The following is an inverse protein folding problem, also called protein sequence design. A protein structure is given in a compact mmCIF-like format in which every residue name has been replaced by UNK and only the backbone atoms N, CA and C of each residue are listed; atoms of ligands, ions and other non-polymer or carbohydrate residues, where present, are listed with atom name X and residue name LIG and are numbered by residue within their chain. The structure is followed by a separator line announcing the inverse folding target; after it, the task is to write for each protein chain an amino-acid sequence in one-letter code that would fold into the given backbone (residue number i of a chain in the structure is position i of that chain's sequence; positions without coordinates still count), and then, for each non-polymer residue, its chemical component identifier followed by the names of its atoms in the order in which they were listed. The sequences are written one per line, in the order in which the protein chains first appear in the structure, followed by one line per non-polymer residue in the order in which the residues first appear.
data_IF_981030278888
#
_entry.id   IF_981030278888
#
_cell.length_a   1.000
_cell.length_b   1.000
_cell.length_c   1.000
_cell.angle_alpha   90.00
_cell.angle_beta   90.00
_cell.angle_gamma   90.00
#
_symmetry.space_group_name_H-M   'P 1'
#
loop_
_entity.id
_entity.type
_entity.pdbx_description
1 polymer ?
#
# COMPACT_ATOMS: atom_id res chain seq x y z
N UNK A 1 26.12 -2.14 -17.44
CA UNK A 1 25.53 -1.26 -17.10
C UNK A 1 24.00 -0.93 -17.45
N UNK A 2 22.83 -1.02 -16.80
CA UNK A 2 21.45 -1.00 -17.24
C UNK A 2 20.37 0.01 -16.51
N UNK A 3 19.47 0.33 -17.13
CA UNK A 3 18.37 1.56 -16.29
C UNK A 3 17.72 0.12 -15.35
N UNK A 4 17.32 0.12 -14.19
CA UNK A 4 16.28 -0.26 -13.69
C UNK A 4 15.43 0.83 -12.54
N UNK A 5 14.72 -0.13 -12.31
CA UNK A 5 13.09 1.47 -12.07
C UNK A 5 13.60 1.85 -10.29
N UNK A 6 13.54 2.63 -10.22
CA UNK A 6 14.05 3.54 -8.70
C UNK A 6 13.44 2.81 -7.67
N UNK A 7 13.59 2.66 -6.51
CA UNK A 7 13.33 2.18 -5.79
C UNK A 7 11.68 3.34 -5.04
N UNK A 8 10.19 2.70 -5.01
CA UNK A 8 9.15 3.05 -4.69
C UNK A 8 8.40 2.65 -4.60
N UNK A 9 6.91 3.12 -4.77
CA UNK A 9 5.62 2.74 -4.66
C UNK A 9 5.17 3.24 -5.84
N UNK A 10 4.81 2.55 -7.04
CA UNK A 10 4.40 2.87 -8.28
C UNK A 10 2.74 2.37 -8.51
N UNK A 11 2.33 2.99 -8.98
CA UNK A 11 0.78 2.67 -9.48
C UNK A 11 0.50 3.21 -10.88
N UNK A 12 -0.57 2.11 -11.46
CA UNK A 12 -0.55 1.94 -12.94
C UNK A 12 -2.10 1.58 -13.39
N UNK A 13 -2.44 1.47 -14.66
CA UNK A 13 -3.57 0.70 -14.44
C UNK A 13 -3.77 0.29 -16.35
N UNK A 14 -4.58 -1.11 -16.42
CA UNK A 14 -5.13 -1.19 -17.74
C UNK A 14 -5.84 -1.55 -18.16
N UNK A 15 -6.63 -2.09 -19.51
CA UNK A 15 -7.95 -2.05 -19.93
C UNK A 15 -8.17 -3.73 -19.37
N UNK A 16 -8.87 -4.00 -19.31
CA UNK A 16 -9.94 -5.58 -19.59
C UNK A 16 -10.21 -5.38 -21.11
N UNK A 17 -10.73 -6.70 -21.43
CA UNK A 17 -11.63 -6.99 -22.78
C UNK A 17 -12.46 -6.13 -22.51
N UNK A 18 -13.32 -5.66 -22.30
CA UNK A 18 -14.75 -5.42 -21.61
C UNK A 18 -14.49 -3.26 -21.79
N UNK A 19 -12.93 -2.83 -21.67
CA UNK A 19 -12.71 -1.41 -21.63
C UNK A 19 -12.81 -0.91 -19.87
N UNK A 20 -12.64 -2.26 -19.08
CA UNK A 20 -12.92 -1.40 -17.66
C UNK A 20 -11.56 -1.15 -17.26
N UNK A 21 -11.44 -0.09 -16.57
CA UNK A 21 -9.97 0.34 -15.75
C UNK A 21 -9.77 -0.59 -14.33
N UNK A 22 -8.47 -1.40 -14.69
CA UNK A 22 -8.15 -1.89 -13.74
C UNK A 22 -6.82 -1.56 -13.18
N UNK A 23 -6.80 -0.75 -11.56
CA UNK A 23 -5.49 -0.44 -11.33
C UNK A 23 -4.34 -1.57 -10.46
N UNK A 24 -3.18 -1.45 -10.57
CA UNK A 24 -2.22 -2.07 -10.29
C UNK A 24 -1.38 -0.96 -9.52
N UNK A 25 -0.43 -1.72 -8.43
CA UNK A 25 0.48 -0.87 -7.73
C UNK A 25 1.50 -2.11 -7.30
N UNK A 26 2.93 -1.55 -7.38
CA UNK A 26 4.06 -2.25 -6.80
C UNK A 26 4.33 -1.70 -6.09
N UNK A 27 5.40 -2.78 -4.85
CA UNK A 27 6.55 -1.43 -4.19
C UNK A 27 7.39 -2.38 -4.69
N UNK A 28 8.83 -1.41 -4.99
CA UNK A 28 9.68 -2.00 -5.39
C UNK A 28 11.02 -1.58 -4.23
N UNK A 29 11.46 -2.34 -3.70
CA UNK A 29 12.74 -2.03 -2.75
C UNK A 29 13.96 -2.03 -3.72
N UNK A 30 15.47 -0.84 -3.35
CA UNK A 30 16.37 -1.12 -3.55
C UNK A 30 17.14 -2.71 -4.15
N UNK A 31 17.01 -3.30 -2.94
CA UNK A 31 16.94 -4.75 -2.67
C UNK A 31 16.27 -5.84 -1.56
N UNK A 32 15.58 -6.60 -1.91
CA UNK A 32 14.40 -7.51 -1.70
C UNK A 32 13.60 -8.39 -2.32
N UNK A 33 12.14 -8.10 -1.76
CA UNK A 33 11.10 -9.08 -2.32
C UNK A 33 10.38 -8.20 -3.03
N UNK A 34 9.94 -8.00 -4.51
CA UNK A 34 8.99 -7.45 -4.33
C UNK A 34 7.30 -7.29 -4.12
N UNK A 35 6.20 -6.44 -3.91
CA UNK A 35 5.04 -6.69 -3.47
C UNK A 35 4.38 -6.36 -4.83
N UNK A 36 3.64 -6.86 -5.52
CA UNK A 36 2.88 -6.66 -7.21
C UNK A 36 1.13 -6.82 -6.41
N UNK A 37 0.81 -5.66 -6.68
CA UNK A 37 -0.84 -5.97 -6.34
C UNK A 37 -1.97 -5.31 -7.66
N UNK A 38 -2.57 -5.87 -7.88
CA UNK A 38 -3.22 -6.37 -9.31
C UNK A 38 -5.28 -6.03 -8.92
N UNK A 39 -5.82 -5.56 -9.93
CA UNK A 39 -7.35 -5.74 -9.54
C UNK A 39 -7.88 -6.71 -10.95
N UNK A 40 -9.17 -7.41 -10.84
CA UNK A 40 -8.89 -8.61 -11.51
C UNK A 40 -10.34 -7.63 -12.10
N UNK A 41 -11.39 -7.85 -13.21
CA UNK A 41 -12.32 -7.66 -13.40
C UNK A 41 -13.61 -7.79 -12.72
N UNK A 42 -13.87 -8.19 -11.51
CA UNK A 42 -14.40 -8.93 -10.54
C UNK A 42 -14.32 -7.42 -9.69
N UNK A 43 -13.19 -6.51 -9.30
CA UNK A 43 -12.71 -6.24 -8.20
C UNK A 43 -12.21 -6.39 -7.12
N UNK A 44 -11.90 -7.84 -7.52
CA UNK A 44 -11.03 -8.76 -6.98
C UNK A 44 -9.44 -7.86 -6.27
N UNK A 45 -9.15 -7.34 -5.69
CA UNK A 45 -7.35 -7.48 -5.38
C UNK A 45 -6.98 -8.30 -4.86
N UNK A 46 -5.66 -8.64 -5.83
CA UNK A 46 -4.80 -9.71 -5.55
C UNK A 46 -3.25 -9.20 -5.83
N UNK A 47 -2.31 -9.78 -4.77
CA UNK A 47 -1.06 -9.80 -4.34
C UNK A 47 -0.37 -10.96 -4.34
N UNK A 48 1.18 -10.70 -5.11
CA UNK A 48 2.33 -11.35 -5.79
C UNK A 48 3.44 -11.25 -4.50
N UNK A 49 3.75 -12.32 -3.75
CA UNK A 49 4.45 -11.60 -3.29
C UNK A 49 6.06 -12.46 -3.41
N UNK A 50 7.27 -11.44 -4.12
CA UNK A 50 8.28 -12.23 -4.89
C UNK A 50 7.94 -12.77 -5.60
N UNK A 51 7.19 -12.71 -6.53
CA UNK A 51 7.01 -13.05 -8.08
C UNK A 51 6.21 -14.45 -7.57
N UNK A 52 5.87 -15.03 -6.32
CA UNK A 52 4.76 -16.29 -6.25
C UNK A 52 3.22 -16.27 -7.06
N UNK A 53 2.58 -17.61 -6.85
CA UNK A 53 1.41 -17.16 -6.87
C UNK A 53 0.46 -16.20 -6.16
N UNK A 54 -0.58 -15.02 -7.35
CA UNK A 54 -1.28 -14.49 -6.05
C UNK A 54 -2.26 -14.76 -5.50
N UNK A 55 -2.30 -14.45 -4.11
CA UNK A 55 -2.84 -14.39 -3.26
C UNK A 55 -4.20 -13.44 -2.65
N UNK A 56 -5.45 -13.83 -2.49
CA UNK A 56 -6.39 -12.34 -2.07
C UNK A 56 -5.66 -11.28 -1.45
N UNK A 57 -5.63 -10.17 -1.25
CA UNK A 57 -4.85 -8.84 -0.97
C UNK A 57 -5.18 -8.96 0.52
N UNK A 58 -6.39 -9.35 0.76
CA UNK A 58 -6.79 -9.30 2.66
C UNK A 58 -6.05 -10.26 3.38
N UNK A 59 -5.84 -11.19 2.27
CA UNK A 59 -4.40 -12.47 3.40
C UNK A 59 -3.34 -11.78 3.88
N UNK A 60 -2.68 -11.12 2.64
CA UNK A 60 -1.35 -9.86 3.22
C UNK A 60 -2.13 -9.18 4.04
N UNK A 61 -3.35 -8.12 4.15
CA UNK A 61 -3.68 -7.70 5.06
C UNK A 61 -3.77 -7.67 6.41
N UNK A 62 -4.52 -9.26 6.39
CA UNK A 62 -4.70 -9.97 7.64
C UNK A 62 -3.39 -10.22 8.67
N UNK A 63 -2.51 -10.86 7.63
CA UNK A 63 -1.07 -10.92 8.25
C UNK A 63 -0.18 -9.90 8.55
N UNK A 64 -0.81 -8.39 8.16
CA UNK A 64 -0.27 -7.46 8.63
C UNK A 64 -0.60 -7.10 9.79
N UNK A 65 -1.40 -7.45 10.76
CA UNK A 65 -2.27 -7.30 11.51
C UNK A 65 -3.36 -6.94 12.00
N UNK A 66 -4.37 -6.88 10.86
CA UNK A 66 -5.60 -6.65 10.92
C UNK A 66 -6.50 -7.80 10.71
N UNK A 67 -6.28 -8.71 11.58
CA UNK A 67 -6.75 -10.11 11.64
C UNK A 67 -8.03 -10.79 11.40
N UNK A 68 -8.86 -9.70 11.79
CA UNK A 68 -10.96 -10.00 11.55
C UNK A 68 -11.15 -9.71 9.88
N UNK A 69 -12.36 -10.02 10.07
CA UNK A 69 -12.86 -9.72 8.70
C UNK A 69 -13.56 -8.10 8.85
N UNK A 70 -13.84 -7.89 10.26
CA UNK A 70 -14.72 -6.32 10.80
C UNK A 70 -13.30 -5.41 11.41
N UNK A 71 -12.07 -6.04 11.04
CA UNK A 71 -11.18 -4.97 11.32
C UNK A 71 -10.56 -4.81 10.05
N UNK A 72 -10.77 -5.40 8.49
CA UNK A 72 -10.18 -5.31 7.29
C UNK A 72 -11.30 -4.50 7.05
N UNK A 73 -12.77 -3.90 7.12
CA UNK A 73 -13.65 -3.44 6.60
C UNK A 73 -13.41 -2.09 7.25
N UNK A 74 -13.56 -2.01 8.46
CA UNK A 74 -13.29 -1.00 9.72
C UNK A 74 -12.10 -0.20 8.26
N UNK A 75 -10.57 -0.43 8.47
CA UNK A 75 -9.43 0.33 8.14
C UNK A 75 -9.73 0.46 6.87
N UNK A 76 -10.16 -0.13 5.98
CA UNK A 76 -10.63 0.40 4.46
C UNK A 76 -12.67 1.01 4.46
N UNK A 77 -12.36 1.35 5.15
CA UNK A 77 -13.79 1.87 5.41
C UNK A 77 -15.08 1.51 4.47
N UNK A 78 -15.41 -0.23 4.09
CA UNK A 78 -15.48 -1.12 3.72
C UNK A 78 -15.85 -0.60 2.05
N UNK A 79 -14.61 -0.21 1.75
CA UNK A 79 -14.19 -0.23 0.23
C UNK A 79 -15.06 -1.25 -0.66
N UNK A 80 -15.71 -0.95 -1.47
CA UNK A 80 -16.13 -2.50 -1.94
C UNK A 80 -15.27 -3.46 -2.88
N UNK A 81 -13.86 -3.27 -2.94
CA UNK A 81 -13.06 -3.60 -3.88
C UNK A 81 -12.33 -5.33 -2.56
N UNK A 82 -12.07 -4.07 -1.36
CA UNK A 82 -11.83 -5.10 -0.38
C UNK A 82 -13.11 -5.94 -0.22
N UNK A 83 -14.23 -5.44 0.22
CA UNK A 83 -15.42 -6.51 0.20
C UNK A 83 -15.63 -7.66 -0.53
N UNK A 84 -15.20 -7.15 -2.11
CA UNK A 84 -15.21 -8.69 -2.87
C UNK A 84 -13.89 -9.28 -2.59
N UNK A 85 -12.77 -8.54 -2.26
CA UNK A 85 -11.47 -9.91 -1.87
C UNK A 85 -12.19 -10.75 -0.84
N UNK A 86 -12.65 -10.21 0.36
CA UNK A 86 -13.10 -10.59 1.33
C UNK A 86 -13.93 -11.91 1.36
N UNK A 87 -14.56 -11.88 0.33
CA UNK A 87 -15.29 -12.99 -0.26
C UNK A 87 -14.65 -14.44 -1.07
N UNK A 88 -13.29 -13.66 -1.51
CA UNK A 88 -12.33 -14.95 -2.19
C UNK A 88 -11.12 -15.42 -0.74
N UNK A 89 -11.25 -14.59 0.23
CA UNK A 89 -10.43 -15.02 1.47
C UNK A 89 -10.86 -15.93 2.41
N UNK A 90 -9.85 -17.28 2.04
CA UNK A 90 -10.98 -18.51 3.37
C UNK A 90 -9.66 -18.15 4.66
N UNK A 91 -8.86 -17.42 4.69
CA UNK A 91 -8.04 -17.33 6.13
C UNK A 91 -9.19 -16.21 7.36
N UNK A 92 -8.69 -16.75 8.32
CA UNK A 92 -10.21 -16.16 9.66
C UNK A 92 -8.98 -15.56 10.86
N UNK A 93 -7.62 -15.87 10.49
CA UNK A 93 -6.83 -14.85 11.44
C UNK A 93 -5.16 -14.44 11.28
N UNK A 94 -4.70 -14.32 11.88
CA UNK A 94 -3.18 -13.17 11.30
C UNK A 94 -2.71 -14.75 11.13
N UNK A 95 -2.96 -15.76 12.03
CA UNK A 95 -2.03 -17.25 11.81
C UNK A 95 -2.43 -17.41 10.75
N UNK A 96 -3.96 -17.79 10.37
CA UNK A 96 -3.80 -18.54 9.23
C UNK A 96 -3.50 -17.84 8.06
N UNK A 97 -3.68 -16.26 8.45
CA UNK A 97 -2.90 -15.72 7.23
C UNK A 97 -1.50 -16.11 6.67
N UNK A 98 -0.74 -15.96 7.88
CA UNK A 98 0.87 -15.72 7.54
C UNK A 98 1.06 -17.43 6.95
N UNK A 99 0.52 -18.25 7.58
CA UNK A 99 0.48 -19.95 7.02
C UNK A 99 -0.01 -19.76 5.51
N UNK A 100 -0.63 -19.68 5.05
CA UNK A 100 -1.52 -19.23 3.86
C UNK A 100 0.06 -18.94 2.60
N UNK A 101 0.39 -17.60 3.44
CA UNK A 101 2.01 -16.59 2.98
C UNK A 101 3.34 -17.70 2.35
N UNK A 102 3.28 -18.36 3.58
CA UNK A 102 4.79 -19.59 3.63
C UNK A 102 4.27 -20.39 2.76
N UNK A 103 3.14 -21.10 2.38
CA UNK A 103 2.73 -21.77 1.30
C UNK A 103 2.94 -21.46 0.28
N UNK A 104 2.69 -20.03 -0.25
CA UNK A 104 3.36 -19.80 -1.42
C UNK A 104 4.41 -19.70 -2.03
N UNK A 105 4.94 -19.05 -0.61
CA UNK A 105 6.44 -19.01 -0.40
C UNK A 105 7.59 -20.19 -0.93
N UNK A 106 6.93 -21.53 0.11
CA UNK A 106 7.86 -22.34 0.59
C UNK A 106 7.08 -23.55 -0.09
N UNK A 107 6.14 -23.83 -1.17
CA UNK A 107 5.50 -25.22 -1.61
C UNK A 107 6.18 -26.47 -1.56
N UNK A 108 5.14 -27.18 -0.80
CA UNK A 108 5.50 -28.63 -0.30
C UNK A 108 6.42 -28.71 0.86
N UNK A 109 6.97 -27.35 1.60
CA UNK A 109 7.67 -27.25 3.30
C UNK A 109 6.08 -27.33 3.70
N UNK A 110 5.74 -28.52 5.33
CA UNK A 110 4.97 -28.04 6.25
C UNK A 110 5.12 -26.83 6.98
N UNK A 111 3.84 -25.83 6.82
CA UNK A 111 4.39 -25.06 7.38
C UNK A 111 3.73 -24.77 9.03
N UNK A 112 4.35 -23.96 9.87
CA UNK A 112 4.04 -23.67 11.22
C UNK A 112 3.85 -22.50 11.50
N UNK A 113 3.24 -21.81 12.32
CA UNK A 113 2.70 -20.39 12.77
C UNK A 113 4.24 -19.53 12.93
N UNK A 114 5.12 -20.50 13.46
CA UNK A 114 6.26 -19.90 14.02
C UNK A 114 7.23 -19.66 12.59
N UNK A 115 7.50 -20.90 11.87
CA UNK A 115 8.25 -20.70 10.62
C UNK A 115 7.65 -19.61 9.50
N UNK A 116 6.22 -19.45 9.45
CA UNK A 116 5.58 -18.43 8.71
C UNK A 116 5.68 -17.25 8.99
N UNK A 117 5.87 -16.62 10.25
CA UNK A 117 6.55 -15.66 10.75
C UNK A 117 8.01 -15.22 11.20
N UNK A 118 8.29 -16.21 10.96
CA UNK A 118 10.00 -15.94 10.90
C UNK A 118 10.32 -15.79 9.68
N UNK A 119 9.53 -16.49 8.30
CA UNK A 119 9.69 -16.38 6.95
C UNK A 119 9.45 -15.02 6.58
N UNK A 120 8.51 -14.41 6.56
CA UNK A 120 7.88 -13.22 6.44
C UNK A 120 9.01 -11.58 7.23
N UNK A 121 9.44 -11.99 8.27
CA UNK A 121 9.76 -11.18 9.03
C UNK A 121 11.26 -11.08 8.74
N UNK A 122 12.09 -11.85 8.09
CA UNK A 122 13.21 -12.38 7.22
C UNK A 122 12.81 -11.66 6.38
N UNK A 123 12.18 -11.39 5.15
CA UNK A 123 11.20 -11.33 3.40
C UNK A 123 11.69 -9.54 3.77
N UNK A 124 10.89 -8.89 5.02
CA UNK A 124 10.68 -7.53 4.79
C UNK A 124 11.26 -6.53 5.65
N UNK A 125 11.61 -7.60 7.25
CA UNK A 125 12.29 -6.79 7.91
C UNK A 125 13.07 -6.67 8.58
N UNK A 126 13.90 -7.56 8.04
CA UNK A 126 15.35 -7.43 7.56
C UNK A 126 16.28 -6.69 7.11
N UNK A 127 17.11 -5.81 7.53
CA UNK A 127 18.08 -4.82 7.01
C UNK A 127 19.32 -5.47 5.83
N UNK A 128 19.23 -6.39 5.98
CA UNK A 128 20.39 -7.46 5.19
C UNK A 128 19.54 -8.30 3.94
N UNK A 129 18.00 -8.39 4.29
CA UNK A 129 17.29 -8.42 3.47
C UNK A 129 16.59 -7.68 2.17
N UNK A 130 16.19 -6.79 3.02
CA UNK A 130 15.34 -5.69 2.61
C UNK A 130 15.92 -4.12 2.45
N UNK A 131 15.95 -3.77 1.94
CA UNK A 131 16.22 -1.80 1.78
C UNK A 131 15.53 -1.72 0.85
N UNK A 132 15.37 -0.61 1.14
CA UNK A 132 14.60 0.85 0.31
C UNK A 132 15.22 2.02 -0.14
N UNK A 133 16.64 1.41 0.32
CA UNK A 133 17.77 2.98 0.74
C UNK A 133 17.29 3.91 0.83
N UNK A 134 17.27 5.62 1.07
CA UNK A 134 17.16 6.30 1.61
C UNK A 134 16.36 7.21 0.34
N UNK A 135 16.55 6.80 -0.57
CA UNK A 135 15.85 7.24 -1.80
C UNK A 135 14.49 6.47 -2.14
N UNK A 136 14.31 5.54 -1.67
CA UNK A 136 13.05 4.55 -1.51
C UNK A 136 12.46 5.12 -0.66
N UNK A 137 12.78 5.21 0.90
CA UNK A 137 11.91 5.80 1.90
C UNK A 137 11.41 7.36 1.77
N UNK A 138 11.94 7.98 1.08
CA UNK A 138 12.03 9.10 0.52
C UNK A 138 10.42 9.30 -0.31
N UNK A 139 10.70 8.80 -1.48
CA UNK A 139 9.51 8.68 -2.67
C UNK A 139 8.12 7.71 -1.55
N UNK A 140 8.44 6.71 -0.83
CA UNK A 140 7.58 6.55 -0.31
C UNK A 140 6.74 7.07 0.21
N UNK A 141 7.27 7.80 1.51
CA UNK A 141 6.71 8.58 2.43
C UNK A 141 6.33 10.08 1.74
N UNK A 142 6.85 10.41 0.53
CA UNK A 142 5.99 11.52 0.08
C UNK A 142 4.91 10.82 -0.92
N UNK A 143 4.76 9.78 -1.89
CA UNK A 143 3.52 9.49 -2.26
C UNK A 143 2.69 9.23 -1.55
N UNK A 144 2.70 8.31 -0.42
CA UNK A 144 1.81 7.52 0.43
C UNK A 144 1.26 8.83 1.44
N UNK A 145 1.71 10.04 1.79
CA UNK A 145 1.30 11.45 2.51
C UNK A 145 0.10 11.45 1.85
N UNK A 146 -0.74 11.94 3.24
CA UNK A 146 -2.18 12.53 2.74
C UNK A 146 -2.55 13.92 1.88
N UNK A 147 -1.44 14.78 1.60
CA UNK A 147 -1.54 16.35 1.62
C UNK A 147 -2.21 16.17 0.27
N UNK A 148 -1.55 15.51 -0.66
CA UNK A 148 -1.44 16.57 -2.34
C UNK A 148 -3.05 15.36 -2.45
N UNK A 149 -3.28 14.26 -1.51
CA UNK A 149 -4.25 13.60 -2.01
C UNK A 149 -5.88 14.18 -1.45
N UNK A 150 -5.73 15.51 -0.62
CA UNK A 150 -6.68 15.86 -0.21
C UNK A 150 -7.08 17.08 -0.36
N UNK A 151 -6.27 17.53 -1.51
CA UNK A 151 -6.77 19.08 -2.03
C UNK A 151 -7.80 19.30 -3.58
N UNK A 152 -8.63 19.73 -2.53
CA UNK A 152 -9.71 19.74 -4.08
C UNK A 152 -10.38 18.84 -3.40
N UNK A 153 -10.66 17.81 -2.26
CA UNK A 153 -11.56 17.15 -2.32
C UNK A 153 -12.38 17.20 -1.51
N UNK A 154 -13.65 16.56 -0.99
CA UNK A 154 -14.91 17.41 -0.04
C UNK A 154 -14.56 15.96 0.98
N UNK A 155 -14.62 16.59 2.33
CA UNK A 155 -14.69 15.45 3.51
C UNK A 155 -15.75 15.07 3.81
N UNK A 156 -15.59 14.02 4.16
CA UNK A 156 -17.41 13.01 4.35
C UNK A 156 -16.94 13.14 6.14
N UNK A 157 -16.19 14.02 6.74
CA UNK A 157 -16.02 14.12 8.31
C UNK A 157 -15.71 15.52 8.62
N UNK A 158 -15.92 15.62 9.74
CA UNK A 158 -15.38 16.70 10.78
C UNK A 158 -14.07 16.34 10.94
N UNK A 159 -13.45 16.74 10.78
CA UNK A 159 -11.48 16.60 10.78
C UNK A 159 -10.89 17.66 11.93
N UNK A 160 -10.39 17.39 13.08
CA UNK A 160 -10.24 17.56 14.05
C UNK A 160 -8.86 17.61 14.49
N UNK A 161 -8.42 18.52 15.13
CA UNK A 161 -6.93 18.26 15.86
C UNK A 161 -6.87 17.54 16.78
N UNK A 162 -6.49 16.25 16.93
CA UNK A 162 -6.67 15.81 18.11
C UNK A 162 -5.85 16.21 19.45
N UNK A 163 -5.12 17.24 19.36
CA UNK A 163 -4.32 17.87 20.36
C UNK A 163 -5.33 18.87 21.14
N UNK A 164 -5.63 19.71 20.22
CA UNK A 164 -6.23 20.95 20.72
C UNK A 164 -7.79 21.04 20.48
N UNK A 165 -8.09 19.99 19.59
CA UNK A 165 -9.76 19.91 19.60
C UNK A 165 -10.92 21.09 18.63
N UNK A 166 -9.39 21.85 17.79
CA UNK A 166 -9.49 22.74 16.30
C UNK A 166 -10.38 22.15 15.49
N UNK A 167 -11.58 22.51 15.12
CA UNK A 167 -11.72 21.91 14.11
C UNK A 167 -11.10 22.59 12.89
N UNK A 168 -10.33 21.34 11.96
CA UNK A 168 -9.58 21.73 10.61
C UNK A 168 -10.52 22.27 8.99
N UNK A 169 -11.53 21.07 9.22
CA UNK A 169 -11.95 21.02 8.36
C UNK A 169 -13.87 20.72 8.41
N UNK A 170 -14.53 21.19 8.31
CA UNK A 170 -15.77 20.71 8.31
C UNK A 170 -16.24 19.96 7.33
N UNK A 171 -17.07 19.02 7.77
CA UNK A 171 -17.84 17.63 6.73
C UNK A 171 -18.76 18.71 6.02
N UNK A 172 -18.92 17.90 4.40
CA UNK A 172 -19.07 18.57 3.49
C UNK A 172 -18.44 19.63 3.15
N UNK A 173 -17.27 19.86 3.57
CA UNK A 173 -16.53 20.89 3.16
C UNK A 173 -15.68 20.33 2.33
N UNK A 174 -15.02 21.83 0.99
CA UNK A 174 -13.94 21.20 -0.09
C UNK A 174 -12.55 21.73 0.81
N UNK A 175 -11.74 20.47 0.79
CA UNK A 175 -10.61 20.87 1.90
C UNK A 175 -9.55 21.37 0.32
N UNK A 176 -8.69 22.68 1.26
CA UNK A 176 -7.87 23.81 0.23
C UNK A 176 -6.40 23.19 0.74
N UNK A 177 -5.50 23.75 -0.31
CA UNK A 177 -4.12 22.88 0.19
C UNK A 177 -3.93 23.80 1.48
N UNK A 178 -4.11 25.14 2.41
CA UNK A 178 -3.95 25.12 3.63
C UNK A 178 -4.45 24.68 4.93
N UNK A 179 -5.37 23.88 4.31
CA UNK A 179 -6.71 22.40 5.20
C UNK A 179 -5.76 21.43 5.36
N UNK A 180 -5.47 21.39 3.93
CA UNK A 180 -5.14 19.87 3.52
C UNK A 180 -3.07 19.98 4.69
N UNK A 181 -2.43 21.01 4.56
CA UNK A 181 -1.41 21.17 5.51
C UNK A 181 -1.32 21.11 6.65
N UNK A 182 -2.32 21.76 7.26
CA UNK A 182 -2.71 21.72 8.84
C UNK A 182 -2.97 20.73 9.57
N UNK A 183 -4.30 20.03 8.64
CA UNK A 183 -4.30 18.53 8.61
C UNK A 183 -2.69 17.50 8.91
N UNK A 184 -1.89 17.63 7.75
CA UNK A 184 -0.86 17.15 8.32
C UNK A 184 -0.25 17.35 8.96
N UNK A 185 0.44 18.76 9.30
CA UNK A 185 1.31 19.00 10.97
C UNK A 185 0.19 18.69 11.97
N UNK A 186 -1.24 18.67 12.43
CA UNK A 186 -1.96 18.21 13.05
C UNK A 186 -1.68 16.40 13.46
N UNK A 187 -0.72 15.56 12.73
CA UNK A 187 -0.56 14.29 12.92
C UNK A 187 -1.60 13.56 12.41
N UNK A 188 -2.76 14.12 11.65
CA UNK A 188 -3.83 13.02 11.54
C UNK A 188 -3.02 12.09 10.03
N UNK A 189 -3.75 11.10 9.81
CA UNK A 189 -2.95 9.69 9.55
C UNK A 189 -4.05 9.23 8.33
N UNK A 190 -5.18 9.73 8.82
CA UNK A 190 -6.25 9.00 8.11
C UNK A 190 -7.73 10.13 8.00
N UNK A 191 -8.09 10.09 6.85
CA UNK A 191 -9.49 11.30 6.77
C UNK A 191 -10.06 9.88 5.77
N UNK A 192 -11.72 10.62 6.31
CA UNK A 192 -12.79 9.87 5.41
C UNK A 192 -12.95 10.90 4.11
N UNK A 193 -12.98 10.78 3.13
CA UNK A 193 -13.91 11.39 2.03
C UNK A 193 -14.94 11.36 0.86
N UNK A 194 -15.85 12.18 0.75
CA UNK A 194 -17.05 12.29 -0.25
C UNK A 194 -16.01 11.92 -1.65
N UNK A 195 -16.80 10.46 -2.61
CA UNK A 195 -16.20 10.38 -4.08
C UNK A 195 -17.25 11.83 -4.93
N UNK A 196 -17.15 11.87 -6.14
CA UNK A 196 -17.72 12.63 -7.19
C UNK A 196 -18.90 11.56 -7.41
N UNK A 197 -19.10 10.00 -6.92
CA UNK A 197 -20.20 9.43 -7.59
C UNK A 197 -21.12 9.68 -5.59
N UNK A 198 -20.41 10.12 -4.91
CA UNK A 198 -21.24 10.50 -3.45
C UNK A 198 -20.90 9.33 -2.67
N UNK A 199 -20.31 8.56 -2.81
CA UNK A 199 -19.80 6.99 -1.90
C UNK A 199 -18.61 7.83 -0.89
N UNK A 200 -18.17 7.48 -0.14
CA UNK A 200 -16.98 7.54 1.03
C UNK A 200 -15.93 6.27 0.50
N UNK A 201 -14.69 7.14 1.05
CA UNK A 201 -14.04 6.29 1.06
C UNK A 201 -12.19 6.99 2.08
N UNK A 202 -12.13 5.66 2.65
CA UNK A 202 -10.81 6.06 3.67
C UNK A 202 -9.55 6.48 3.25
N UNK A 203 -8.88 7.35 3.25
CA UNK A 203 -7.67 7.53 2.81
C UNK A 203 -6.77 7.60 4.27
N UNK A 204 -6.05 6.61 3.68
CA UNK A 204 -4.52 6.51 5.51
C UNK A 204 -3.28 6.84 4.88
N UNK A 205 -2.29 7.32 5.41
CA UNK A 205 -0.77 7.21 4.92
C UNK A 205 -0.41 5.99 5.83
N UNK A 206 1.03 6.13 5.45
CA UNK A 206 2.29 5.08 5.93
C UNK A 206 2.38 5.39 7.40
N UNK A 207 2.53 6.64 7.76
CA UNK A 207 2.59 7.24 9.30
C UNK A 207 3.95 7.09 9.80
N UNK A 208 4.91 7.44 8.76
CA UNK A 208 6.02 7.16 8.72
C UNK A 208 7.05 8.45 9.04
N UNK A 209 7.38 9.19 10.41
CA UNK A 209 8.41 10.54 10.18
C UNK A 209 9.57 10.46 10.09
N UNK A 210 9.99 9.17 10.33
CA UNK A 210 11.46 9.40 9.70
C UNK A 210 12.14 8.36 8.63
N UNK A 211 12.82 9.69 8.61
CA UNK A 211 13.32 8.90 6.82
C UNK A 211 15.05 8.22 6.90
N UNK A 212 14.95 7.57 7.77
CA UNK A 212 15.93 6.98 7.85
C UNK A 212 15.68 5.76 7.93
N UNK A 213 14.61 4.73 7.83
CA UNK A 213 13.90 3.84 8.46
C UNK A 213 13.89 3.04 6.42
N UNK A 214 14.68 2.13 6.36
CA UNK A 214 15.23 1.59 5.18
C UNK A 214 14.61 0.79 4.86
N UNK A 215 14.11 0.04 5.56
CA UNK A 215 13.30 -1.70 5.89
C UNK A 215 11.72 -0.96 5.68
N UNK A 216 10.54 -1.70 4.87
CA UNK A 216 9.40 -1.56 4.61
C UNK A 216 8.52 -1.57 6.18
N UNK A 217 7.60 -1.18 6.49
CA UNK A 217 6.57 -1.24 7.65
C UNK A 217 5.72 -1.56 6.97
N UNK A 218 4.66 -2.56 8.04
CA UNK A 218 3.16 -2.82 7.80
C UNK A 218 2.25 -1.82 7.89
N UNK A 219 2.38 -0.40 7.88
CA UNK A 219 2.05 1.11 7.60
C UNK A 219 2.33 1.06 5.97
N UNK A 220 3.46 1.12 5.43
CA UNK A 220 4.10 1.19 4.28
C UNK A 220 3.05 0.52 3.43
N UNK A 221 2.80 -0.76 3.87
CA UNK A 221 1.90 -1.72 2.50
C UNK A 221 0.32 -1.64 2.64
N UNK A 222 0.23 -1.42 3.52
CA UNK A 222 -1.47 -0.73 4.10
C UNK A 222 -1.76 0.27 3.47
N UNK A 223 -1.12 1.74 3.15
CA UNK A 223 -0.67 2.35 2.85
C UNK A 223 -1.24 2.61 0.97
N UNK A 224 -0.25 1.57 0.76
CA UNK A 224 -0.09 1.45 -0.54
C UNK A 224 -1.29 0.79 -0.96
N UNK A 225 -1.64 -0.23 -0.54
CA UNK A 225 -2.53 -0.19 -1.15
C UNK A 225 -4.15 -0.19 -0.40
N UNK A 226 -4.05 0.44 -0.08
CA UNK A 226 -5.50 2.33 -0.09
C UNK A 226 -5.09 2.81 -0.74
N UNK A 227 -3.58 3.23 -1.22
CA UNK A 227 -3.40 4.10 -2.47
C UNK A 227 -4.33 3.68 -3.64
N UNK A 228 -3.82 2.42 -3.68
CA UNK A 228 -4.88 1.82 -4.83
C UNK A 228 -6.13 1.94 -5.25
N UNK A 229 -6.43 0.95 -3.73
CA UNK A 229 -8.53 1.07 -3.86
C UNK A 229 -8.72 2.63 -4.00
N UNK A 230 -7.84 3.85 -3.82
CA UNK A 230 -8.34 5.24 -3.78
C UNK A 230 -8.93 5.87 -5.15
N UNK A 231 -7.70 4.60 -6.05
CA UNK A 231 -7.32 5.18 -6.78
C UNK A 231 -8.77 5.24 -8.14
N UNK A 232 -9.46 4.01 -7.65
CA UNK A 232 -10.77 3.75 -8.57
C UNK A 232 -11.90 4.99 -7.85
N UNK A 233 -11.90 5.32 -7.12
CA UNK A 233 -12.62 7.01 -6.66
C UNK A 233 -11.91 8.10 -7.41
N UNK A 234 -10.62 8.05 -8.11
CA UNK A 234 -10.01 8.90 -8.78
C UNK A 234 -9.17 9.73 -7.72
N UNK A 235 -9.06 8.86 -6.89
CA UNK A 235 -7.88 9.64 -6.11
C UNK A 235 -6.46 9.57 -5.88
N UNK A 236 -5.89 10.12 -6.27
CA UNK A 236 -4.06 9.79 -6.24
C UNK A 236 -3.72 10.16 -7.98
N UNK A 237 -2.35 9.57 -7.97
CA UNK A 237 -1.98 9.85 -9.53
C UNK A 237 -0.96 8.70 -9.64
N UNK A 238 -1.37 8.29 -11.11
CA UNK A 238 -0.48 7.07 -11.61
C UNK A 238 0.62 7.48 -11.97
N UNK A 239 1.49 6.76 -11.84
CA UNK A 239 2.66 7.25 -12.29
C UNK A 239 3.59 7.11 -13.55
N UNK A 240 4.45 8.02 -14.40
CA UNK A 240 5.32 7.71 -15.36
C UNK A 240 6.31 6.95 -15.10
N UNK A 241 6.80 5.30 -15.76
CA UNK A 241 7.55 4.84 -14.93
C UNK A 241 8.99 4.88 -16.49
N UNK A 242 8.68 5.88 -17.50
CA UNK A 242 9.78 6.25 -17.98
C UNK A 242 10.41 7.33 -17.71
N UNK A 243 10.03 8.21 -16.88
CA UNK A 243 10.29 9.53 -15.95
C UNK A 243 11.51 9.20 -15.38
N UNK A 244 12.60 10.00 -15.53
CA UNK A 244 14.08 9.58 -15.16
C UNK A 244 13.81 9.64 -13.53
N UNK A 245 12.56 10.45 -12.90
CA UNK A 245 13.47 10.10 -11.53
C UNK A 245 12.42 8.77 -10.93
N UNK A 246 12.40 8.15 -11.89
CA UNK A 246 11.66 6.51 -11.48
C UNK A 246 12.71 5.45 -12.16
N UNK A 247 13.74 5.83 -12.76
CA UNK A 247 14.41 4.84 -13.42
C UNK A 247 16.21 5.44 -12.39
N UNK A 248 16.74 4.48 -12.57
CA UNK A 248 18.09 4.30 -12.14
C UNK A 248 19.31 3.74 -12.92
N UNK A 249 20.19 3.99 -13.11
CA UNK A 249 21.28 2.99 -13.77
C UNK A 249 21.51 2.11 -12.76
N UNK A 250 21.94 0.61 -13.01
CA UNK A 250 22.73 0.21 -11.98
C UNK A 250 24.12 -0.43 -12.84
N UNK A 251 24.79 -0.20 -12.12
CA UNK A 251 26.45 -0.38 -12.29
C UNK A 251 26.65 -2.22 -12.13
N UNK A 252 27.54 -2.45 -13.18
CA UNK A 252 27.93 -3.81 -13.17
C UNK A 252 28.48 -4.64 -11.73
N UNK A 253 29.06 -3.26 -11.36
CA UNK A 253 29.40 -4.10 -9.96
C UNK A 253 27.94 -4.29 -9.01
N UNK A 254 26.86 -3.66 -8.88
CA UNK A 254 25.45 -4.22 -8.19
C UNK A 254 25.13 -4.99 -9.14
N UNK A 255 25.19 -5.85 -10.11
CA UNK A 255 24.36 -6.50 -10.74
C UNK A 255 25.29 -7.95 -9.80
N UNK A 256 26.71 -7.89 -10.21
CA UNK A 256 27.09 -8.89 -9.65
C UNK A 256 26.95 -8.96 -7.90
N UNK A 257 26.78 -7.90 -7.31
CA UNK A 257 26.69 -8.43 -5.79
C UNK A 257 25.17 -9.07 -5.88
N UNK A 258 24.34 -8.44 -6.68
CA UNK A 258 22.85 -9.34 -6.39
C UNK A 258 23.08 -10.52 -6.48
N UNK A 259 23.69 -11.48 -7.09
CA UNK A 259 23.92 -12.98 -7.89
C UNK A 259 24.92 -13.46 -6.54
N UNK A 260 25.56 -12.71 -5.50
CA UNK A 260 26.05 -13.84 -4.65
C UNK A 260 25.23 -13.08 -3.26
#
# INVERSE_FOLDING_TARGET
SQFVRSPGVYCDFAFDTTGKKLFSASIIPNRGAWLEFDTDSNDVLWVRIDRTRKLPVTVLVRALGLGSDDAIRQAFHEAPGILATLEKDSTQSEADAMIEIYKRLRPGEPPTEESARGLFSTLFYEPKRYDLAGVGRYKINKKLRLTERLVGRVSAENIVNPETGELLVQRGEKITRRQAEEVHNAGITSVVLTTREGNEVRLFSNNQPDHSVTVITAEDILASINYMVALASDIGTIDDIDHLGNRRLKSVGEVLQHQF
#
